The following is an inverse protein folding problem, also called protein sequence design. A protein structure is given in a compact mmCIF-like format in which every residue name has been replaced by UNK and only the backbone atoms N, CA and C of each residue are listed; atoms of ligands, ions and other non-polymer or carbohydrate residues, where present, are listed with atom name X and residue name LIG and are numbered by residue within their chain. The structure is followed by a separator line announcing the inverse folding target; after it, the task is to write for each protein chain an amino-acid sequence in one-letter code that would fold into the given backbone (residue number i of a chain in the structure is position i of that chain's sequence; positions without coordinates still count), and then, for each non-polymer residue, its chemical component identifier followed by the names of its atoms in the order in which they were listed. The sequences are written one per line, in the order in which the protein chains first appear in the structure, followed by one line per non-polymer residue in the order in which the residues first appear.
data_IF_475348376132
#
_entry.id   IF_475348376132
#
_cell.length_a   1.000
_cell.length_b   1.000
_cell.length_c   1.000
_cell.angle_alpha   90.00
_cell.angle_beta   90.00
_cell.angle_gamma   90.00
#
_symmetry.space_group_name_H-M   'P 1'
#
loop_
_entity.id
_entity.type
_entity.pdbx_description
1 polymer ?
#
# COMPACT_ATOMS: atom_id res chain seq x y z
N UNK A 1 32.82 15.51 4.78
CA UNK A 1 31.57 16.05 5.13
C UNK A 1 31.30 14.31 5.39
N UNK A 2 30.99 13.98 6.77
CA UNK A 2 30.16 12.73 6.99
C UNK A 2 28.55 12.70 6.91
N UNK A 3 28.34 12.04 5.88
CA UNK A 3 27.25 11.26 5.93
C UNK A 3 26.57 10.80 6.94
N UNK A 4 25.63 11.38 7.61
CA UNK A 4 25.00 10.62 8.60
C UNK A 4 24.27 9.63 7.45
N UNK A 5 24.23 8.24 7.75
CA UNK A 5 23.54 7.87 7.00
C UNK A 5 21.91 7.82 7.98
N UNK A 6 20.90 8.63 7.44
CA UNK A 6 19.57 8.82 7.34
C UNK A 6 18.70 7.42 6.91
N UNK A 7 17.99 6.75 7.64
CA UNK A 7 16.91 5.61 7.75
C UNK A 7 16.21 5.75 8.00
N UNK A 8 15.01 5.06 8.36
CA UNK A 8 13.22 5.18 8.45
C UNK A 8 13.37 4.89 9.54
N UNK A 9 15.36 4.45 10.25
CA UNK A 9 14.93 4.32 11.96
C UNK A 9 14.98 5.10 12.67
N UNK A 10 15.52 6.68 12.38
CA UNK A 10 15.64 8.11 12.85
C UNK A 10 14.33 8.96 12.40
N UNK A 11 13.35 8.35 11.58
CA UNK A 11 11.89 8.68 11.70
C UNK A 11 10.71 8.17 12.17
N UNK A 12 11.03 7.10 12.77
CA UNK A 12 9.90 5.86 13.46
C UNK A 12 10.70 5.39 14.44
N UNK A 13 9.74 5.74 16.05
CA UNK A 13 9.68 4.28 16.83
C UNK A 13 9.08 3.62 16.94
N UNK A 14 9.04 2.30 16.80
CA UNK A 14 8.42 1.26 17.30
C UNK A 14 7.80 1.35 18.28
N UNK A 15 6.67 1.28 18.76
CA UNK A 15 5.20 1.32 19.57
C UNK A 15 4.67 0.38 20.49
N UNK A 16 4.59 -0.89 19.25
CA UNK A 16 4.24 -1.78 20.11
C UNK A 16 3.20 -2.76 18.60
N UNK A 17 2.49 -4.08 18.97
CA UNK A 17 1.79 -4.95 17.77
C UNK A 17 0.88 -5.15 18.39
N UNK A 18 -0.35 -5.46 17.83
CA UNK A 18 -1.79 -6.28 18.15
C UNK A 18 -2.29 -7.00 17.34
N UNK A 19 -3.35 -8.22 17.57
CA UNK A 19 -3.56 -8.65 16.71
C UNK A 19 -5.50 -8.54 16.38
N UNK A 20 -5.87 -8.50 15.22
CA UNK A 20 -7.39 -8.19 15.50
C UNK A 20 -8.48 -9.41 15.38
N UNK A 21 -9.49 -9.39 16.42
CA UNK A 21 -10.14 -10.74 16.71
C UNK A 21 -10.19 -11.15 15.42
N UNK A 22 -9.79 -12.63 14.96
CA UNK A 22 -9.65 -13.48 13.88
C UNK A 22 -11.17 -14.91 14.12
N UNK A 23 -11.25 -14.47 15.42
CA UNK A 23 -11.59 -15.94 16.00
C UNK A 23 -12.90 -16.47 15.58
N UNK A 24 -13.78 -16.19 14.21
CA UNK A 24 -14.84 -16.46 13.81
C UNK A 24 -14.69 -15.49 12.31
N UNK A 25 -15.15 -15.97 11.17
CA UNK A 25 -15.98 -14.86 10.25
C UNK A 25 -16.74 -13.90 10.68
N UNK A 26 -16.40 -12.76 10.38
CA UNK A 26 -17.65 -11.87 11.19
C UNK A 26 -18.37 -10.99 9.35
N UNK A 27 -19.30 -11.67 9.26
CA UNK A 27 -20.10 -10.94 8.40
C UNK A 27 -19.80 -12.04 6.93
N UNK A 28 -19.04 -11.52 6.13
CA UNK A 28 -18.95 -11.96 4.96
C UNK A 28 -17.52 -12.58 4.14
N UNK A 29 -16.33 -12.09 5.45
CA UNK A 29 -15.46 -12.25 4.76
C UNK A 29 -14.39 -12.54 6.41
N UNK A 30 -13.42 -13.26 6.18
CA UNK A 30 -12.13 -12.89 7.56
C UNK A 30 -11.11 -11.98 7.19
N UNK A 31 -9.99 -11.71 8.08
CA UNK A 31 -9.22 -11.55 7.96
C UNK A 31 -7.46 -12.99 7.65
N UNK A 32 -7.77 -14.04 7.36
CA UNK A 32 -7.31 -14.65 6.82
C UNK A 32 -6.80 -14.22 5.47
N UNK A 33 -5.48 -14.60 4.57
CA UNK A 33 -4.90 -13.85 3.80
C UNK A 33 -5.89 -12.56 3.46
N UNK A 34 -5.75 -11.53 4.07
CA UNK A 34 -6.49 -10.37 3.95
C UNK A 34 -4.92 -9.59 3.15
N UNK A 35 -5.83 -9.11 2.11
CA UNK A 35 -5.19 -7.91 1.37
C UNK A 35 -4.33 -6.98 2.15
N UNK A 36 -5.08 -6.36 3.36
CA UNK A 36 -4.42 -5.36 4.33
C UNK A 36 -4.30 -3.87 3.84
N UNK A 37 -5.21 -3.62 2.66
CA UNK A 37 -5.13 -2.44 2.48
C UNK A 37 -6.28 -1.60 3.89
N UNK A 38 -5.69 -0.24 4.37
CA UNK A 38 -6.06 -0.19 5.76
C UNK A 38 -6.52 1.68 5.37
N UNK A 39 -7.34 2.08 6.45
CA UNK A 39 -7.59 3.89 6.50
C UNK A 39 -7.81 3.91 7.99
N UNK A 40 -7.22 4.85 8.77
CA UNK A 40 -7.58 5.19 10.15
C UNK A 40 -9.26 6.25 9.99
N UNK A 41 -9.74 5.68 11.33
CA UNK A 41 -10.97 6.81 10.97
C UNK A 41 -10.99 7.06 12.55
N UNK A 42 -10.40 9.01 11.94
CA UNK A 42 -10.00 9.56 13.50
C UNK A 42 -11.05 9.97 14.09
N UNK A 43 -12.51 10.05 13.63
CA UNK A 43 -13.55 10.37 15.07
C UNK A 43 -13.92 8.99 16.14
N UNK A 44 -13.52 7.64 15.73
CA UNK A 44 -14.13 6.42 16.26
C UNK A 44 -12.71 5.77 16.92
N UNK A 45 -11.49 6.46 16.23
CA UNK A 45 -10.16 5.69 16.46
C UNK A 45 -10.34 3.69 16.62
N UNK A 46 -10.54 4.17 15.06
CA UNK A 46 -10.40 2.46 14.62
C UNK A 46 -10.15 2.24 13.15
N UNK A 47 -9.79 1.51 13.01
CA UNK A 47 -9.12 0.80 11.73
C UNK A 47 -9.80 0.28 11.06
N UNK A 48 -10.40 0.49 9.44
CA UNK A 48 -10.89 -0.33 8.52
C UNK A 48 -10.02 -0.81 7.51
N UNK A 49 -10.06 -2.05 7.17
CA UNK A 49 -9.63 -3.00 6.70
C UNK A 49 -10.14 -3.81 5.75
N UNK A 50 -9.49 -4.24 4.75
CA UNK A 50 -10.12 -5.09 3.42
C UNK A 50 -9.35 -6.33 3.81
N UNK A 51 -10.14 -7.32 3.81
CA UNK A 51 -10.39 -8.58 4.39
C UNK A 51 -9.59 -9.28 2.93
N UNK A 52 -9.95 -11.12 2.59
CA UNK A 52 -9.65 -11.41 1.63
C UNK A 52 -10.08 -11.40 0.09
N UNK A 53 -9.39 -10.96 -1.01
CA UNK A 53 -9.77 -10.19 -2.22
C UNK A 53 -10.51 -10.93 -2.85
N UNK A 54 -10.83 -12.58 -2.40
CA UNK A 54 -12.34 -13.11 -2.78
C UNK A 54 -13.62 -12.48 -2.19
N UNK A 55 -13.76 -12.02 -1.59
CA UNK A 55 -15.28 -10.97 -1.06
C UNK A 55 -15.30 -9.69 -1.19
N UNK A 56 -13.78 -9.19 -1.25
CA UNK A 56 -13.76 -7.53 -1.95
C UNK A 56 -14.87 -6.81 -0.55
N UNK A 57 -13.96 -7.44 0.58
CA UNK A 57 -15.10 -6.88 2.07
C UNK A 57 -14.12 -6.04 3.05
N UNK A 58 -14.95 -4.82 3.10
CA UNK A 58 -14.27 -3.84 4.14
C UNK A 58 -15.11 -4.56 5.82
N UNK A 59 -14.28 -4.42 7.03
CA UNK A 59 -14.69 -4.47 7.94
C UNK A 59 -13.81 -3.16 8.64
N UNK A 60 -14.33 -2.68 10.20
CA UNK A 60 -13.79 -1.73 11.08
C UNK A 60 -13.73 -2.45 12.74
N UNK A 61 -12.49 -2.40 12.74
CA UNK A 61 -11.82 -2.81 13.77
C UNK A 61 -11.33 -1.55 14.83
N UNK A 62 -11.43 -1.32 16.60
CA UNK A 62 -10.85 -0.78 17.32
C UNK A 62 -9.61 -0.76 17.69
N UNK A 63 -9.00 0.07 17.37
CA UNK A 63 -7.20 0.55 18.04
C UNK A 63 -7.16 0.23 19.46
N UNK A 64 -5.90 -0.81 19.52
CA UNK A 64 -5.27 -0.64 20.56
C UNK A 64 -4.32 0.38 21.43
N UNK A 65 -4.58 1.16 21.97
CA UNK A 65 -3.96 2.46 22.31
C UNK A 65 -2.91 2.26 23.57
N UNK A 66 -3.56 1.21 24.72
CA UNK A 66 -2.21 1.23 25.78
C UNK A 66 -1.12 -0.32 25.59
N UNK A 67 -0.25 0.30 24.17
CA UNK A 67 0.55 -1.10 24.29
C UNK A 67 2.48 -0.54 24.27
N UNK A 68 2.47 -0.63 25.99
CA UNK A 68 3.42 -0.26 26.32
C UNK A 68 4.27 -1.55 26.41
N UNK A 69 4.90 -1.78 25.01
CA UNK A 69 5.71 -2.93 24.92
C UNK A 69 6.99 -3.07 24.29
N UNK A 70 7.39 -2.07 24.51
CA UNK A 70 8.50 -1.24 24.14
C UNK A 70 9.19 -1.00 24.82
N UNK A 71 9.37 -0.87 26.18
CA UNK A 71 10.64 -0.67 27.00
C UNK A 71 11.42 -1.67 26.86
N UNK A 72 12.61 -1.49 26.08
CA UNK A 72 13.86 -2.46 26.18
C UNK A 72 14.35 -2.35 27.55
N UNK A 73 13.71 -3.63 28.11
CA UNK A 73 14.42 -3.84 30.03
C UNK A 73 15.76 -3.43 29.63
N UNK A 74 16.30 -3.34 30.06
CA UNK A 74 18.22 -3.37 30.45
C UNK A 74 19.06 -4.31 30.07
N UNK A 75 18.45 -5.59 29.77
CA UNK A 75 18.86 -6.46 29.51
C UNK A 75 18.21 -7.30 27.84
N UNK A 76 18.01 -6.85 27.08
CA UNK A 76 18.09 -7.02 26.16
C UNK A 76 17.01 -8.17 25.38
N UNK A 77 16.15 -8.08 25.78
CA UNK A 77 14.75 -9.36 25.63
C UNK A 77 13.81 -9.47 24.61
N UNK A 78 13.59 -10.01 23.85
CA UNK A 78 13.01 -10.10 22.44
C UNK A 78 11.75 -9.53 22.65
N UNK A 79 11.07 -8.84 21.99
CA UNK A 79 9.42 -8.57 21.60
C UNK A 79 8.37 -9.63 22.07
N UNK A 80 7.20 -9.41 22.74
CA UNK A 80 6.27 -10.30 23.09
C UNK A 80 6.13 -11.64 22.16
N UNK A 81 6.15 -12.73 22.59
CA UNK A 81 5.62 -14.14 21.53
C UNK A 81 3.96 -13.15 21.05
N UNK A 82 4.02 -14.01 19.32
CA UNK A 82 2.58 -13.37 19.14
C UNK A 82 1.33 -14.10 19.67
N UNK A 83 1.55 -15.00 20.19
CA UNK A 83 0.62 -15.44 21.17
C UNK A 83 0.32 -14.63 22.33
N UNK A 84 1.30 -13.92 22.80
CA UNK A 84 0.67 -12.83 24.01
C UNK A 84 0.67 -12.07 24.05
N UNK A 85 0.21 -11.19 22.47
CA UNK A 85 -0.06 -9.84 22.02
C UNK A 85 -1.46 -10.08 22.29
N UNK A 86 -1.79 -8.60 22.34
CA UNK A 86 -3.29 -7.84 22.89
C UNK A 86 -4.07 -8.05 21.43
N UNK A 87 -4.85 -8.63 21.86
CA UNK A 87 -6.17 -9.09 20.63
C UNK A 87 -7.58 -7.91 20.61
N UNK A 88 -7.50 -7.09 19.99
CA UNK A 88 -8.93 -6.19 19.79
C UNK A 88 -10.04 -7.09 20.50
N UNK A 89 -11.31 -6.51 20.70
CA UNK A 89 -12.54 -6.87 20.54
C UNK A 89 -13.27 -7.01 18.79
N UNK A 90 -13.82 -7.79 18.82
CA UNK A 90 -15.05 -7.97 17.73
C UNK A 90 -15.07 -6.86 17.09
N UNK A 91 -15.14 -6.75 15.63
CA UNK A 91 -15.25 -5.59 14.72
C UNK A 91 -16.38 -5.33 15.45
N UNK A 92 -16.30 -3.44 15.22
CA UNK A 92 -17.19 -2.35 15.53
C UNK A 92 -18.03 -2.21 13.98
N UNK A 93 -17.64 -2.74 13.21
CA UNK A 93 -18.44 -3.17 11.66
C UNK A 93 -18.08 -4.59 10.86
N UNK A 94 -18.77 -5.49 11.23
CA UNK A 94 -18.39 -6.60 10.31
C UNK A 94 -18.27 -6.72 8.96
N UNK A 95 -17.27 -7.30 8.25
CA UNK A 95 -17.09 -7.10 6.71
C UNK A 95 -18.49 -7.45 5.90
N UNK A 96 -18.61 -6.40 5.23
CA UNK A 96 -19.24 -5.65 4.04
C UNK A 96 -18.71 -5.89 2.69
N UNK A 97 -19.64 -6.16 1.62
CA UNK A 97 -19.28 -6.09 0.54
C UNK A 97 -18.83 -4.53 -0.02
N UNK A 98 -17.67 -4.02 -1.23
CA UNK A 98 -17.25 -3.02 -0.95
C UNK A 98 -17.64 -2.78 -2.40
N UNK A 99 -18.06 -3.94 -3.35
CA UNK A 99 -18.74 -3.76 -4.38
C UNK A 99 -20.15 -3.85 -5.01
N UNK A 100 -20.61 -4.45 -4.20
CA UNK A 100 -22.34 -4.41 -4.15
C UNK A 100 -23.41 -3.59 -4.69
N UNK A 101 -24.02 -4.23 -5.42
CA UNK A 101 -24.73 -2.90 -6.28
C UNK A 101 -24.20 -2.23 -7.47
N UNK A 102 -22.76 -2.31 -7.49
CA UNK A 102 -22.06 -1.36 -8.36
C UNK A 102 -22.27 -1.92 -9.54
N UNK A 103 -22.28 -0.95 -10.88
CA UNK A 103 -21.92 -1.47 -12.28
C UNK A 103 -20.39 -2.12 -12.67
N UNK A 104 -19.82 -3.26 -12.10
CA UNK A 104 -18.35 -3.49 -12.12
C UNK A 104 -18.40 -4.33 -13.85
N UNK A 105 -18.00 -3.38 -14.44
CA UNK A 105 -17.95 -3.22 -16.28
C UNK A 105 -16.90 -3.91 -16.43
N UNK A 106 -15.86 -3.54 -15.54
CA UNK A 106 -13.90 -3.83 -15.37
C UNK A 106 -13.42 -5.04 -15.06
N UNK A 107 -14.18 -5.75 -14.10
CA UNK A 107 -14.16 -6.82 -13.40
C UNK A 107 -13.44 -6.24 -12.22
N UNK A 108 -13.85 -5.36 -11.39
CA UNK A 108 -12.38 -4.51 -10.52
C UNK A 108 -12.94 -5.81 -9.54
N UNK A 109 -11.62 -6.38 -8.89
CA UNK A 109 -11.65 -7.19 -7.94
C UNK A 109 -10.48 -6.99 -7.08
N UNK A 110 -9.92 -5.53 -6.80
CA UNK A 110 -8.89 -5.56 -5.40
C UNK A 110 -9.22 -4.05 -5.13
N UNK A 111 -9.52 -4.13 -3.86
CA UNK A 111 -9.07 -2.61 -2.98
C UNK A 111 -7.71 -2.74 -3.00
N UNK A 112 -7.23 -0.95 -3.09
CA UNK A 112 -5.79 -0.47 -3.22
C UNK A 112 -5.28 0.42 -2.22
N UNK A 113 -6.18 1.36 -2.10
CA UNK A 113 -6.35 2.05 -0.67
C UNK A 113 -7.74 2.54 -0.63
N UNK A 114 -7.65 2.74 0.74
CA UNK A 114 -8.80 3.63 1.38
C UNK A 114 -8.24 4.90 2.54
N UNK A 115 -9.35 5.57 2.62
CA UNK A 115 -9.05 7.06 3.25
C UNK A 115 -10.35 7.80 3.32
N UNK A 116 -10.50 7.74 5.06
CA UNK A 116 -11.68 8.54 5.70
C UNK A 116 -11.32 10.38 5.65
N UNK A 117 -12.72 10.74 4.92
CA UNK A 117 -12.85 12.37 4.92
C UNK A 117 -14.32 12.67 5.41
N UNK A 118 -14.66 13.61 6.53
CA UNK A 118 -16.04 14.07 6.85
C UNK A 118 -16.96 13.19 6.80
N UNK A 119 -16.28 11.87 7.63
CA UNK A 119 -17.32 10.45 7.86
C UNK A 119 -17.59 9.67 6.52
N UNK A 120 -16.99 9.72 5.29
CA UNK A 120 -16.93 9.25 3.77
C UNK A 120 -16.02 8.44 4.03
N UNK A 121 -16.04 6.82 3.60
CA UNK A 121 -14.85 6.55 2.93
C UNK A 121 -14.73 6.30 1.65
N UNK A 122 -13.41 6.53 1.51
CA UNK A 122 -13.10 7.02 -0.10
C UNK A 122 -12.50 5.92 -0.20
N UNK A 123 -12.28 4.89 -1.13
CA UNK A 123 -12.11 3.69 -1.51
C UNK A 123 -11.43 3.76 -3.18
N UNK A 124 -10.02 3.18 -3.38
CA UNK A 124 -9.32 2.82 -4.31
C UNK A 124 -9.39 1.78 -4.84
N UNK A 125 -10.13 1.09 -6.14
CA UNK A 125 -10.20 -0.17 -6.60
C UNK A 125 -9.53 -0.50 -7.61
N UNK A 126 -8.65 -1.76 -8.20
CA UNK A 126 -8.48 -1.85 -9.45
C UNK A 126 -8.73 -3.57 -9.98
N UNK A 127 -8.68 -3.65 -11.68
CA UNK A 127 -8.63 -4.85 -11.95
C UNK A 127 -7.44 -6.19 -11.75
N UNK A 128 -7.04 -6.84 -10.90
CA UNK A 128 -6.00 -7.64 -10.55
C UNK A 128 -5.29 -8.13 -12.21
N UNK A 129 -5.98 -8.43 -12.90
CA UNK A 129 -5.25 -8.82 -14.47
C UNK A 129 -5.69 -8.06 -15.54
N UNK A 130 -5.69 -7.51 -15.55
CA UNK A 130 -6.45 -6.49 -16.85
C UNK A 130 -5.68 -6.76 -18.50
N UNK A 131 -5.49 -7.87 -19.17
CA UNK A 131 -4.69 -8.32 -20.57
C UNK A 131 -5.50 -7.29 -21.36
N UNK A 132 -6.47 -6.58 -21.12
CA UNK A 132 -7.31 -6.45 -22.51
C UNK A 132 -6.85 -5.31 -23.20
N UNK A 133 -6.55 -5.32 -24.50
CA UNK A 133 -5.82 -4.29 -25.29
C UNK A 133 -7.06 -3.39 -26.01
N UNK A 134 -8.28 -3.66 -25.83
CA UNK A 134 -9.54 -2.65 -26.34
C UNK A 134 -9.77 -1.99 -25.39
N UNK A 135 -9.70 -0.78 -25.88
CA UNK A 135 -9.70 0.99 -25.75
C UNK A 135 -11.33 0.71 -24.78
N UNK A 136 -12.24 -0.04 -24.92
CA UNK A 136 -13.83 0.05 -24.40
C UNK A 136 -13.50 -0.77 -23.00
N UNK A 137 -12.38 -1.52 -22.81
CA UNK A 137 -12.70 -2.50 -21.60
C UNK A 137 -11.00 -2.36 -20.91
N UNK A 138 -10.17 -1.89 -21.39
CA UNK A 138 -9.22 -1.02 -20.37
C UNK A 138 -9.77 -0.55 -18.90
N UNK A 139 -9.35 -0.97 -17.98
CA UNK A 139 -9.54 -0.74 -16.51
C UNK A 139 -9.67 0.64 -16.14
N UNK A 140 -10.81 1.35 -16.57
CA UNK A 140 -10.62 3.14 -16.08
C UNK A 140 -11.55 3.36 -14.56
N UNK A 141 -11.85 2.64 -14.58
CA UNK A 141 -12.99 2.31 -13.27
C UNK A 141 -11.86 2.10 -11.99
N UNK A 142 -11.98 2.89 -10.90
CA UNK A 142 -10.81 2.86 -10.25
C UNK A 142 -11.05 3.18 -8.24
N UNK A 143 -12.18 4.11 -8.17
CA UNK A 143 -12.20 4.57 -6.95
C UNK A 143 -13.85 4.69 -6.49
N UNK A 144 -14.85 4.65 -5.17
CA UNK A 144 -15.81 4.74 -5.07
C UNK A 144 -15.88 5.05 -4.01
N UNK A 145 -16.96 5.35 -3.25
CA UNK A 145 -17.18 5.86 -1.65
C UNK A 145 -18.55 5.15 -0.91
N UNK A 146 -18.21 4.96 0.41
CA UNK A 146 -19.32 4.64 1.03
C UNK A 146 -19.70 6.00 1.85
N UNK A 147 -20.73 6.46 1.73
CA UNK A 147 -21.48 7.73 2.14
C UNK A 147 -21.49 7.98 3.71
N UNK A 148 -21.23 6.85 4.60
CA UNK A 148 -21.54 7.04 5.95
C UNK A 148 -20.19 5.52 6.67
N UNK A 149 -19.02 6.16 6.31
CA UNK A 149 -17.87 5.81 7.07
C UNK A 149 -18.21 4.31 8.84
N UNK A 150 -18.84 5.63 8.98
CA UNK A 150 -19.42 5.40 10.69
C UNK A 150 -20.53 4.43 10.44
N UNK A 151 -21.38 3.94 9.59
CA UNK A 151 -22.26 2.69 9.19
C UNK A 151 -22.32 2.12 7.79
N UNK A 152 -21.03 1.37 7.35
CA UNK A 152 -21.18 0.60 6.24
C UNK A 152 -22.30 0.13 5.85
N UNK A 153 -22.62 -0.51 6.33
CA UNK A 153 -24.51 -1.45 5.98
C UNK A 153 -25.33 -0.59 5.65
N UNK A 154 -25.17 0.58 6.19
CA UNK A 154 -26.59 2.08 5.73
C UNK A 154 -26.74 2.00 4.85
N UNK A 155 -25.79 2.35 4.13
CA UNK A 155 -25.62 2.86 2.78
C UNK A 155 -25.16 1.98 1.92
N UNK A 156 -25.48 1.68 0.23
CA UNK A 156 -24.70 1.33 -0.70
C UNK A 156 -23.58 1.96 -1.16
N UNK A 157 -22.58 1.31 -1.25
CA UNK A 157 -21.00 2.19 -1.89
C UNK A 157 -21.38 2.88 -3.54
N UNK A 158 -21.33 3.77 -3.79
CA UNK A 158 -21.75 4.65 -4.77
C UNK A 158 -19.81 5.13 -5.84
N UNK A 159 -20.31 4.32 -7.11
CA UNK A 159 -19.04 4.05 -7.78
C UNK A 159 -19.64 3.34 -9.36
N UNK A 160 -18.46 3.07 -10.28
CA UNK A 160 -17.40 3.10 -9.62
C UNK A 160 -16.79 4.98 -10.47
N UNK A 161 -15.89 5.41 -10.12
CA UNK A 161 -15.56 6.76 -10.69
C UNK A 161 -13.91 6.55 -11.43
N UNK A 162 -13.59 7.08 -12.34
CA UNK A 162 -12.51 7.16 -12.97
C UNK A 162 -11.27 8.46 -12.30
N UNK A 163 -10.20 8.12 -11.43
CA UNK A 163 -9.65 8.66 -10.92
C UNK A 163 -8.46 9.19 -12.45
N UNK A 164 -8.24 10.40 -12.86
CA UNK A 164 -6.86 10.43 -13.58
C UNK A 164 -5.63 10.12 -13.36
N UNK A 165 -4.59 8.97 -13.97
CA UNK A 165 -3.68 8.11 -13.65
C UNK A 165 -4.39 6.77 -13.66
N UNK A 166 -5.22 6.44 -13.40
CA UNK A 166 -5.56 4.79 -13.49
C UNK A 166 -5.13 4.46 -12.09
N UNK A 167 -4.67 3.23 -13.15
CA UNK A 167 -4.12 2.21 -12.13
C UNK A 167 -2.41 3.03 -11.84
N UNK A 168 -2.05 3.94 -12.33
CA UNK A 168 -1.08 4.77 -11.58
C UNK A 168 -1.49 5.83 -10.70
N UNK A 169 -2.09 5.61 -9.92
CA UNK A 169 -2.65 6.59 -8.64
C UNK A 169 -3.80 6.19 -7.76
N UNK A 170 -4.47 5.28 -8.39
CA UNK A 170 -5.54 4.41 -7.72
C UNK A 170 -4.88 3.76 -6.57
N UNK A 171 -3.98 3.87 -5.79
CA UNK A 171 -3.81 2.83 -4.35
C UNK A 171 -3.93 3.85 -3.65
N UNK A 172 -3.05 3.95 -2.36
CA UNK A 172 -2.95 4.31 -1.19
C UNK A 172 -3.32 5.77 -1.05
N UNK A 173 -4.15 6.38 -0.01
CA UNK A 173 -4.36 7.65 0.02
C UNK A 173 -4.18 7.81 1.56
N UNK A 174 -4.04 9.21 1.62
CA UNK A 174 -3.83 10.40 2.80
C UNK A 174 -4.26 11.80 2.68
N UNK A 175 -3.83 12.38 3.63
CA UNK A 175 -3.56 14.30 3.82
C UNK A 175 -2.33 14.68 3.18
N UNK A 176 -2.15 15.69 2.90
CA UNK A 176 -0.88 16.56 2.65
C UNK A 176 -1.12 17.59 4.18
N UNK A 177 -0.06 17.18 4.85
CA UNK A 177 0.41 18.14 6.11
C UNK A 177 -0.12 19.27 5.71
N UNK A 178 -0.22 20.31 6.78
CA UNK A 178 -0.94 21.95 6.38
C UNK A 178 0.08 22.68 5.98
N UNK A 179 1.34 22.80 6.35
CA UNK A 179 2.66 23.52 5.68
C UNK A 179 3.33 22.99 4.67
N UNK A 180 3.05 22.11 4.47
CA UNK A 180 3.37 21.38 2.88
C UNK A 180 2.32 21.34 1.31
N UNK A 181 0.59 21.61 2.31
CA UNK A 181 -0.33 21.96 0.68
C UNK A 181 0.15 22.83 0.27
N UNK A 182 0.77 24.40 0.42
CA UNK A 182 0.97 25.69 0.04
C UNK A 182 1.75 25.10 -1.86
N UNK A 183 3.00 24.25 -1.43
CA UNK A 183 3.79 23.33 -2.28
C UNK A 183 3.05 22.56 -3.24
N UNK A 184 1.56 22.44 -3.04
CA UNK A 184 0.80 21.14 -3.83
C UNK A 184 -0.05 22.00 -4.04
N UNK A 185 -0.28 22.94 -4.70
CA UNK A 185 -1.26 24.10 -5.70
C UNK A 185 -2.48 23.98 -4.37
N UNK A 186 -2.29 24.27 -3.18
CA UNK A 186 -3.15 24.19 -2.02
C UNK A 186 -4.38 22.72 -1.72
N UNK A 187 -3.98 21.82 -2.45
CA UNK A 187 -4.59 20.29 -2.13
C UNK A 187 -3.85 19.74 -1.23
N UNK A 188 -5.36 19.57 -0.22
CA UNK A 188 -5.28 18.63 0.97
C UNK A 188 -5.33 17.25 0.87
N UNK A 189 -5.35 16.73 -0.16
CA UNK A 189 -5.00 15.25 -0.29
C UNK A 189 -4.33 14.46 -1.51
N UNK A 190 -3.94 13.33 -1.36
CA UNK A 190 -2.98 12.97 -1.90
C UNK A 190 -3.60 11.17 -2.26
N UNK A 191 -2.82 10.98 -3.44
CA UNK A 191 -2.94 9.19 -3.85
C UNK A 191 -1.99 8.89 -4.41
N UNK A 192 -1.58 7.86 -4.84
CA UNK A 192 -0.34 6.93 -5.75
C UNK A 192 -0.26 5.35 -5.51
N UNK A 193 0.44 5.12 -6.07
CA UNK A 193 0.58 3.43 -6.76
C UNK A 193 1.79 3.20 -7.18
N UNK A 194 2.27 1.69 -7.58
CA UNK A 194 3.07 1.21 -8.05
C UNK A 194 2.87 0.16 -8.60
N UNK A 195 4.17 -0.73 -9.40
CA UNK A 195 4.03 -1.99 -9.74
C UNK A 195 3.43 -3.13 -9.09
N UNK A 196 2.25 -2.86 -8.33
CA UNK A 196 1.67 -4.38 -7.22
C UNK A 196 1.02 -5.32 -8.02
N UNK A 197 0.29 -4.99 -8.95
CA UNK A 197 -0.46 -6.18 -9.35
C UNK A 197 -0.07 -6.52 -11.31
N UNK A 198 -0.42 -7.82 -11.64
CA UNK A 198 0.05 -8.23 -12.83
C UNK A 198 -0.25 -7.31 -14.07
N UNK A 199 0.82 -7.15 -15.21
CA UNK A 199 0.96 -6.20 -15.86
C UNK A 199 1.79 -4.86 -15.68
N UNK A 200 3.08 -5.01 -15.41
CA UNK A 200 3.85 -3.65 -14.98
C UNK A 200 3.30 -2.82 -16.12
N UNK A 201 3.32 -3.18 -17.51
CA UNK A 201 2.97 -1.53 -18.54
C UNK A 201 1.45 -0.41 -17.88
N UNK A 202 1.09 -1.44 -17.04
CA UNK A 202 -0.12 -0.63 -16.43
C UNK A 202 0.01 0.23 -15.25
N UNK A 203 1.20 0.14 -14.41
CA UNK A 203 1.43 0.92 -13.42
C UNK A 203 2.69 1.98 -13.30
N UNK A 204 3.04 2.65 -12.48
CA UNK A 204 4.32 3.39 -12.58
C UNK A 204 5.61 2.57 -12.21
N UNK A 205 6.57 2.51 -12.44
CA UNK A 205 7.73 1.85 -12.36
C UNK A 205 8.96 2.42 -11.21
N UNK A 206 7.65 2.82 -10.70
CA UNK A 206 8.35 3.53 -8.66
C UNK A 206 7.10 3.85 -8.42
N UNK A 207 7.31 4.54 -6.68
CA UNK A 207 6.23 5.14 -6.26
C UNK A 207 5.87 6.62 -6.83
N UNK A 208 3.72 6.73 -6.92
CA UNK A 208 3.83 7.77 -7.40
C UNK A 208 3.06 8.57 -5.94
N UNK A 209 3.02 9.93 -6.76
CA UNK A 209 2.48 11.09 -6.25
C UNK A 209 1.44 11.80 -6.55
N UNK A 210 0.18 11.65 -6.34
CA UNK A 210 -1.12 12.74 -7.38
C UNK A 210 -1.81 13.28 -5.97
N UNK A 211 -1.86 14.46 -6.20
CA UNK A 211 -3.02 15.24 -5.49
C UNK A 211 -4.32 15.22 -6.51
N UNK A 212 -5.11 15.21 -5.76
CA UNK A 212 -6.82 14.98 -6.18
C UNK A 212 -7.87 15.54 -5.15
N UNK A 213 -9.36 15.88 -5.44
CA UNK A 213 -10.33 16.25 -4.70
C UNK A 213 -11.22 14.96 -4.41
N UNK A 214 -11.59 14.07 -3.39
CA UNK A 214 -12.40 13.15 -2.93
C UNK A 214 -13.32 13.57 -3.12
N UNK A 215 -13.89 14.70 -2.68
CA UNK A 215 -15.18 15.18 -2.58
C UNK A 215 -15.93 15.52 -3.86
N UNK A 216 -15.04 15.35 -4.87
CA UNK A 216 -15.47 15.56 -6.49
C UNK A 216 -16.52 14.49 -6.71
N UNK A 217 -16.13 13.45 -6.11
CA UNK A 217 -17.05 11.91 -6.08
C UNK A 217 -18.39 12.29 -5.92
N UNK A 218 -18.25 12.79 -4.86
CA UNK A 218 -19.55 13.05 -4.09
C UNK A 218 -20.56 14.30 -5.08
N UNK A 219 -20.02 15.34 -5.25
CA UNK A 219 -20.56 16.18 -6.68
C UNK A 219 -20.63 15.74 -7.74
N UNK A 220 -20.05 15.14 -8.01
CA UNK A 220 -20.32 13.99 -9.40
C UNK A 220 -21.60 13.73 -9.15
N UNK A 221 -21.96 12.71 -8.27
CA UNK A 221 -22.70 11.77 -8.16
C UNK A 221 -24.17 12.89 -7.92
N UNK A 222 -23.92 14.01 -6.82
CA UNK A 222 -25.39 14.65 -7.07
C UNK A 222 -25.74 15.55 -8.01
N UNK A 223 -24.68 15.83 -9.19
CA UNK A 223 -24.98 16.82 -10.05
C UNK A 223 -25.73 15.67 -11.25
N UNK A 224 -25.61 13.99 -11.22
CA UNK A 224 -25.96 13.30 -12.21
C UNK A 224 -27.48 13.36 -12.08
N UNK A 225 -28.51 13.69 -13.17
CA UNK A 225 -29.86 13.70 -13.24
C UNK A 225 -30.71 12.09 -13.69
N UNK A 226 -29.05 11.02 -13.71
CA UNK A 226 -29.86 9.96 -14.25
C UNK A 226 -29.31 8.93 -14.10
N UNK A 227 -28.71 7.78 -13.84
CA UNK A 227 -27.96 6.57 -13.98
C UNK A 227 -27.47 6.18 -15.63
N UNK A 228 -28.62 6.49 -16.70
CA UNK A 228 -28.13 6.71 -17.69
C UNK A 228 -27.86 7.88 -18.72
N UNK A 229 -27.57 9.26 -17.66
CA UNK A 229 -26.82 9.92 -18.27
C UNK A 229 -25.42 10.52 -17.76
N UNK A 230 -24.82 9.58 -17.23
CA UNK A 230 -23.23 9.18 -17.03
C UNK A 230 -22.35 8.77 -18.43
N UNK A 231 -22.27 10.00 -19.28
CA UNK A 231 -21.48 10.19 -20.42
C UNK A 231 -19.91 10.50 -19.42
N UNK A 232 -19.20 9.52 -20.38
CA UNK A 232 -17.61 8.59 -19.50
C UNK A 232 -16.86 10.35 -19.23
N UNK A 233 -17.23 11.36 -19.14
CA UNK A 233 -16.63 12.44 -18.51
C UNK A 233 -17.15 12.91 -17.22
N UNK A 234 -18.40 12.15 -16.79
CA UNK A 234 -19.29 12.84 -15.61
C UNK A 234 -18.71 11.79 -14.67
N UNK A 235 -17.73 10.99 -14.72
CA UNK A 235 -17.33 10.04 -14.00
C UNK A 235 -15.36 10.41 -13.41
N UNK A 236 -15.15 10.81 -14.36
CA UNK A 236 -14.05 11.35 -14.01
C UNK A 236 -13.14 12.77 -12.54
N UNK A 237 -12.64 11.99 -12.11
CA UNK A 237 -11.97 12.77 -11.15
C UNK A 237 -10.52 12.99 -11.20
N UNK A 238 -10.69 14.65 -11.25
CA UNK A 238 -9.03 15.20 -11.83
C UNK A 238 -7.78 15.10 -10.85
N UNK A 239 -6.60 14.80 -11.42
CA UNK A 239 -5.53 14.21 -10.12
C UNK A 239 -4.56 15.19 -10.99
N UNK A 240 -3.48 15.49 -10.37
CA UNK A 240 -2.34 16.10 -10.96
C UNK A 240 -1.19 15.45 -9.81
N UNK A 241 -0.42 15.03 -11.29
CA UNK A 241 0.74 14.32 -11.01
C UNK A 241 2.00 15.17 -10.53
N UNK A 242 2.79 14.63 -9.58
CA UNK A 242 4.29 14.90 -8.92
C UNK A 242 5.33 14.40 -9.10
N UNK A 243 5.14 13.12 -9.07
CA UNK A 243 5.90 11.84 -8.77
C UNK A 243 5.05 10.58 -9.46
N UNK A 244 5.87 10.31 -11.05
CA UNK A 244 5.11 9.32 -11.71
C UNK A 244 6.07 8.72 -12.65
N UNK A 245 6.48 7.20 -12.67
CA UNK A 245 7.81 7.10 -13.55
C UNK A 245 6.94 6.14 -14.61
N UNK A 246 6.30 6.94 -15.90
CA UNK A 246 5.87 5.79 -16.62
C UNK A 246 6.44 4.72 -17.28
N UNK A 247 5.37 3.50 -17.47
CA UNK A 247 6.23 2.65 -17.88
C UNK A 247 6.47 3.37 -19.79
N UNK A 248 7.25 2.97 -20.18
CA UNK A 248 8.05 3.09 -21.80
C UNK A 248 9.10 2.24 -22.35
N UNK A 249 8.18 0.99 -23.39
CA UNK A 249 9.13 0.25 -23.34
C UNK A 249 10.63 0.39 -23.86
N UNK A 250 10.77 1.86 -25.14
CA UNK A 250 11.73 2.09 -25.88
C UNK A 250 12.07 3.21 -24.97
N UNK A 251 12.08 3.64 -23.86
CA UNK A 251 12.59 4.69 -23.28
C UNK A 251 12.49 4.27 -21.56
N UNK A 252 13.54 3.77 -20.82
CA UNK A 252 13.81 3.14 -19.42
C UNK A 252 14.11 4.48 -18.64
N UNK A 253 14.25 5.44 -19.14
CA UNK A 253 14.58 6.77 -18.29
C UNK A 253 13.74 7.53 -17.72
N UNK A 254 13.08 7.17 -18.34
CA UNK A 254 11.43 7.91 -17.10
C UNK A 254 11.20 6.70 -15.84
N UNK A 255 11.75 5.68 -15.74
CA UNK A 255 11.39 4.18 -14.98
C UNK A 255 12.35 5.11 -12.89
N UNK A 256 12.01 4.43 -12.55
CA UNK A 256 12.60 4.88 -11.09
C UNK A 256 13.98 4.49 -10.99
N UNK A 257 14.56 3.01 -11.40
CA UNK A 257 15.46 2.43 -12.30
C UNK A 257 15.39 2.15 -14.14
N UNK A 258 16.48 2.31 -14.57
CA UNK A 258 16.47 1.51 -15.60
C UNK A 258 16.05 -0.42 -15.58
N UNK A 259 16.46 -0.98 -14.82
CA UNK A 259 16.62 -2.39 -14.37
C UNK A 259 15.14 -2.23 -13.69
N UNK A 260 14.11 -1.50 -13.86
CA UNK A 260 12.81 -1.39 -13.22
C UNK A 260 11.79 -3.04 -13.64
N UNK A 261 12.38 -3.62 -14.54
CA UNK A 261 11.33 -4.33 -15.74
C UNK A 261 12.44 -5.97 -16.25
N UNK A 262 13.97 -5.81 -15.32
CA UNK A 262 14.30 -6.73 -15.48
C UNK A 262 14.50 -7.93 -14.94
N UNK A 263 14.34 -9.22 -15.41
CA UNK A 263 14.46 -10.41 -15.14
C UNK A 263 15.14 -11.14 -15.80
N UNK A 264 15.28 -12.05 -16.02
CA UNK A 264 15.90 -13.09 -16.68
C UNK A 264 14.85 -14.59 -17.17
N UNK A 265 14.81 -14.86 -18.53
CA UNK A 265 13.45 -15.12 -18.91
C UNK A 265 13.50 -16.96 -18.81
N UNK A 266 12.29 -17.47 -19.12
CA UNK A 266 12.62 -18.78 -19.13
C UNK A 266 13.65 -19.66 -20.13
N UNK A 267 13.83 -19.62 -21.33
CA UNK A 267 14.20 -20.10 -21.62
C UNK A 267 16.00 -20.20 -21.40
N UNK A 268 16.01 -18.89 -20.90
CA UNK A 268 17.72 -18.96 -20.33
C UNK A 268 17.92 -19.35 -19.01
N UNK A 269 16.98 -19.51 -17.92
CA UNK A 269 17.34 -20.83 -16.86
C UNK A 269 17.40 -22.01 -17.17
N UNK A 270 18.68 -22.33 -16.24
CA UNK A 270 18.68 -24.11 -16.08
C UNK A 270 17.51 -25.13 -15.88
N UNK A 271 16.86 -25.56 -15.81
CA UNK A 271 15.81 -26.40 -15.34
C UNK A 271 16.19 -27.31 -14.01
N UNK A 272 17.25 -27.04 -13.33
CA UNK A 272 17.01 -27.57 -12.14
C UNK A 272 18.92 -27.08 -11.80
N UNK A 273 18.74 -26.30 -11.09
CA UNK A 273 20.02 -26.35 -9.47
C UNK A 273 21.11 -25.63 -9.57
N UNK A 274 21.42 -24.47 -10.50
CA UNK A 274 22.14 -23.19 -10.13
C UNK A 274 21.59 -22.01 -11.15
N UNK A 275 21.04 -21.55 -10.09
CA UNK A 275 19.93 -20.13 -11.17
C UNK A 275 20.95 -19.21 -9.84
N UNK A 276 21.30 -18.76 -10.70
CA UNK A 276 22.26 -17.26 -9.84
C UNK A 276 22.19 -16.22 -11.13
N UNK A 277 20.89 -15.41 -11.20
CA UNK A 277 21.34 -14.38 -12.11
C UNK A 277 21.67 -13.13 -11.28
N UNK A 278 22.44 -11.82 -11.84
CA UNK A 278 23.32 -10.94 -11.08
C UNK A 278 22.08 -10.19 -9.69
N UNK A 279 22.15 -10.05 -8.98
CA UNK A 279 21.27 -9.31 -7.79
C UNK A 279 20.17 -8.00 -8.87
N UNK A 280 19.13 -8.46 -8.30
CA UNK A 280 18.05 -7.07 -8.78
C UNK A 280 18.38 -5.98 -8.57
N UNK A 281 17.89 -4.66 -8.97
CA UNK A 281 17.91 -3.75 -8.70
C UNK A 281 17.80 -3.03 -7.39
N UNK A 282 18.75 -2.88 -6.54
CA UNK A 282 18.07 -2.46 -5.17
C UNK A 282 17.15 -1.12 -5.03
N UNK A 283 17.22 -0.30 -5.56
CA UNK A 283 16.61 1.18 -5.72
C UNK A 283 15.31 0.77 -6.84
N UNK A 284 14.80 -0.10 -7.21
CA UNK A 284 13.58 0.25 -7.68
C UNK A 284 14.09 -1.53 -8.81
N UNK A 285 12.55 -2.32 -8.71
CA UNK A 285 12.91 -3.69 -9.60
C UNK A 285 11.35 -3.96 -9.57
N UNK A 286 11.47 -5.63 -10.67
CA UNK A 286 9.98 -6.19 -11.06
C UNK A 286 9.31 -6.29 -9.80
N UNK A 287 9.80 -7.01 -8.86
CA UNK A 287 8.93 -7.05 -7.55
C UNK A 287 9.04 -6.32 -6.57
N UNK A 288 9.57 -4.92 -6.51
CA UNK A 288 9.08 -3.73 -6.01
C UNK A 288 7.82 -3.32 -5.95
N UNK A 289 7.36 -3.17 -4.39
CA UNK A 289 5.95 -2.54 -4.44
C UNK A 289 5.98 -1.48 -3.54
N UNK A 290 5.39 -0.59 -4.03
CA UNK A 290 4.78 0.39 -2.97
C UNK A 290 3.30 0.51 -2.40
N UNK A 291 3.35 -0.60 -0.74
CA UNK A 291 1.95 -0.57 -0.40
C UNK A 291 1.60 0.42 0.29
N UNK A 292 2.33 1.79 0.85
CA UNK A 292 1.58 2.82 1.29
C UNK A 292 2.93 3.59 1.26
N UNK A 293 2.10 5.02 1.46
CA UNK A 293 3.09 6.57 1.71
C UNK A 293 2.59 7.58 2.29
N UNK A 294 3.34 8.20 3.05
CA UNK A 294 3.21 9.14 3.78
C UNK A 294 3.88 10.20 4.15
N UNK A 295 3.89 11.56 4.36
CA UNK A 295 4.37 13.06 4.30
C UNK A 295 5.06 12.82 6.24
N UNK A 296 6.54 12.97 6.41
CA UNK A 296 7.39 13.30 8.14
C UNK A 296 7.81 14.23 7.85
N UNK A 297 7.87 14.80 9.21
CA UNK A 297 8.72 16.15 9.80
C UNK A 297 8.44 17.12 8.54
N UNK A 298 7.25 17.50 8.28
CA UNK A 298 6.90 18.33 7.14
C UNK A 298 7.65 18.67 6.01
N UNK A 299 8.90 18.09 5.49
CA UNK A 299 10.09 17.92 4.84
C UNK A 299 10.15 16.09 3.64
N UNK A 300 9.63 15.61 4.34
CA UNK A 300 9.79 14.07 3.33
C UNK A 300 8.66 12.92 3.45
N UNK A 301 8.52 12.94 2.05
CA UNK A 301 7.61 12.17 1.31
C UNK A 301 8.39 10.54 1.49
N UNK A 302 7.47 9.76 2.80
CA UNK A 302 8.18 8.64 2.72
C UNK A 302 7.47 7.45 2.14
N UNK A 303 7.66 6.54 1.39
CA UNK A 303 7.09 5.09 1.08
C UNK A 303 7.24 4.17 1.71
N UNK A 304 6.72 3.18 1.75
CA UNK A 304 7.27 1.85 2.40
C UNK A 304 6.70 1.04 1.24
N UNK A 305 6.61 -0.56 1.67
CA UNK A 305 6.29 -1.85 0.83
C UNK A 305 7.56 -3.03 0.93
N UNK A 306 7.43 -3.34 -0.58
CA UNK A 306 8.30 -4.45 -0.41
C UNK A 306 9.35 -4.28 -1.80
N UNK A 307 10.23 -4.92 -1.23
CA UNK A 307 11.19 -5.51 -2.36
C UNK A 307 11.67 -7.11 -2.54
N UNK A 308 12.54 -7.44 -3.69
CA UNK A 308 12.88 -9.14 -3.64
C UNK A 308 13.73 -9.34 -4.72
N UNK A 309 14.68 -10.31 -4.61
CA UNK A 309 15.58 -10.56 -5.53
C UNK A 309 17.43 -10.07 -5.47
N UNK A 310 17.01 -9.04 -4.12
CA UNK A 310 18.48 -8.57 -3.85
C UNK A 310 20.19 -9.55 -3.45
N UNK A 311 19.69 -10.52 -3.30
CA UNK A 311 20.72 -11.37 -3.61
C UNK A 311 20.90 -12.57 -4.54
N UNK A 312 19.44 -13.17 -4.75
CA UNK A 312 19.63 -14.50 -6.24
C UNK A 312 18.90 -13.82 -7.61
N UNK A 313 18.47 -12.52 -7.35
CA UNK A 313 18.10 -11.84 -8.44
C UNK A 313 16.70 -12.58 -8.83
N UNK A 314 16.30 -11.91 -10.19
CA UNK A 314 14.80 -12.55 -10.76
C UNK A 314 14.55 -13.32 -11.80
N UNK A 315 14.08 -14.51 -11.70
CA UNK A 315 13.31 -15.17 -12.91
C UNK A 315 11.78 -15.28 -13.11
N UNK A 316 11.65 -15.31 -14.44
CA UNK A 316 10.12 -15.27 -14.96
C UNK A 316 9.82 -17.03 -14.77
N UNK A 317 8.89 -16.91 -13.99
CA UNK A 317 8.19 -18.68 -14.18
C UNK A 317 9.19 -19.35 -13.25
N UNK A 318 10.33 -19.70 -12.61
CA UNK A 318 11.24 -19.86 -12.29
C UNK A 318 10.68 -21.11 -11.37
N UNK A 319 11.33 -22.23 -10.90
CA UNK A 319 10.52 -23.37 -9.72
C UNK A 319 11.79 -22.75 -8.95
N UNK A 320 11.35 -22.93 -7.94
CA UNK A 320 11.75 -22.20 -6.73
C UNK A 320 12.79 -23.69 -6.03
N UNK A 321 13.35 -23.46 -5.19
CA UNK A 321 14.38 -24.59 -4.01
C UNK A 321 13.26 -25.36 -3.25
N UNK A 322 12.19 -24.82 -2.75
CA UNK A 322 10.66 -25.38 -2.33
C UNK A 322 9.91 -26.07 -3.26
N UNK A 323 10.15 -26.11 -4.36
CA UNK A 323 9.34 -26.62 -5.62
C UNK A 323 8.25 -25.72 -6.32
N UNK A 324 8.05 -24.91 -5.36
CA UNK A 324 7.23 -23.57 -6.08
C UNK A 324 7.04 -22.99 -7.57
N UNK A 325 6.13 -23.24 -8.33
CA UNK A 325 6.58 -22.81 -9.97
C UNK A 325 5.65 -21.74 -9.44
N UNK A 326 6.16 -20.33 -9.78
CA UNK A 326 5.85 -18.95 -10.22
C UNK A 326 5.02 -18.86 -11.00
N UNK A 327 3.76 -18.10 -11.17
CA UNK A 327 2.67 -17.50 -12.13
C UNK A 327 3.25 -16.20 -13.29
N UNK A 328 4.62 -15.67 -12.62
CA UNK A 328 4.99 -14.48 -13.00
C UNK A 328 6.47 -14.60 -12.40
N UNK A 329 7.24 -13.13 -12.34
CA UNK A 329 8.66 -12.92 -12.11
C UNK A 329 8.32 -13.53 -10.55
N UNK A 330 9.50 -13.92 -9.74
CA UNK A 330 9.91 -13.99 -8.49
C UNK A 330 11.21 -14.16 -8.39
N UNK A 331 11.64 -14.17 -7.03
CA UNK A 331 13.24 -14.07 -6.85
C UNK A 331 13.51 -15.48 -6.97
N UNK A 332 15.19 -16.55 -7.47
CA UNK A 332 14.74 -17.75 -7.42
C UNK A 332 15.02 -18.03 -5.93
N UNK A 333 15.54 -17.86 -4.80
CA UNK A 333 15.38 -18.03 -3.77
C UNK A 333 14.06 -17.97 -3.09
N UNK A 334 13.28 -18.60 -2.35
CA UNK A 334 11.88 -18.46 -1.99
C UNK A 334 11.57 -16.91 -1.07
N UNK A 335 12.44 -17.01 0.04
CA UNK A 335 12.61 -16.13 1.43
C UNK A 335 13.55 -15.18 0.35
N UNK A 336 13.97 -14.38 -0.78
CA UNK A 336 14.75 -13.37 -0.55
C UNK A 336 13.88 -12.06 -0.96
N UNK A 337 12.96 -12.17 -0.31
CA UNK A 337 11.93 -10.49 0.28
C UNK A 337 12.49 -9.94 1.23
N UNK A 338 12.36 -8.88 1.07
CA UNK A 338 12.36 -7.30 1.95
C UNK A 338 10.98 -6.69 1.97
N UNK A 339 11.29 -6.19 3.45
CA UNK A 339 10.19 -5.13 3.55
C UNK A 339 11.26 -4.25 3.33
N UNK A 340 10.72 -3.07 2.82
CA UNK A 340 11.67 -1.73 1.85
C UNK A 340 10.83 -0.62 2.31
N UNK A 341 11.73 0.60 2.20
CA UNK A 341 11.54 1.75 2.23
C UNK A 341 11.99 2.57 1.06
N UNK A 342 11.69 3.52 1.00
CA UNK A 342 11.91 5.09 -0.29
C UNK A 342 11.42 5.96 0.53
N UNK A 343 12.78 7.31 0.62
CA UNK A 343 12.37 8.85 1.57
C UNK A 343 13.07 9.74 0.35
N UNK A 344 11.94 10.90 0.06
CA UNK A 344 12.20 11.71 -0.82
C UNK A 344 12.04 12.88 -0.21
N UNK A 345 12.58 13.96 -0.53
CA UNK A 345 12.52 15.57 -0.21
C UNK A 345 11.82 15.74 -0.99
N UNK A 346 10.40 16.55 -0.11
CA UNK A 346 9.42 16.87 -0.99
C UNK A 346 9.47 18.23 -2.05
N UNK A 347 10.85 18.79 -1.36
CA UNK A 347 11.26 20.15 -2.46
C UNK A 347 11.80 19.25 -3.65
N UNK A 348 12.08 18.26 -3.79
CA UNK A 348 13.13 17.41 -4.99
C UNK A 348 11.52 17.32 -6.04
N UNK A 349 10.65 17.00 -5.08
CA UNK A 349 9.40 16.55 -5.84
C UNK A 349 8.56 17.30 -6.66
N UNK A 350 8.42 18.47 -5.89
CA UNK A 350 6.95 19.96 -6.39
C UNK A 350 8.53 20.56 -7.24
N UNK A 351 9.66 20.76 -7.06
CA UNK A 351 10.37 21.55 -8.34
C UNK A 351 11.11 20.07 -9.25
N UNK A 352 10.41 19.22 -9.51
CA UNK A 352 11.20 18.49 -10.64
C UNK A 352 10.82 18.91 -11.86
N UNK A 353 11.43 18.97 -12.77
CA UNK A 353 11.35 19.49 -14.34
C UNK A 353 10.03 18.00 -15.41
N UNK A 354 10.54 17.00 -14.67
CA UNK A 354 9.39 15.78 -15.28
C UNK A 354 9.33 15.71 -13.97
N UNK A 355 7.82 14.51 -13.74
CA UNK A 355 7.22 13.82 -12.76
C UNK A 355 8.16 12.94 -12.40
N UNK A 356 8.78 11.99 -13.38
CA UNK A 356 9.62 11.08 -13.12
C UNK A 356 11.20 11.28 -12.76
N UNK A 357 11.68 12.63 -12.53
CA UNK A 357 13.09 13.15 -12.12
C UNK A 357 13.19 12.76 -10.52
N UNK A 358 12.18 13.12 -9.92
CA UNK A 358 12.86 12.68 -8.28
C UNK A 358 12.92 11.57 -8.13
N UNK A 359 14.04 11.69 -7.28
CA UNK A 359 15.07 10.00 -6.63
C UNK A 359 14.74 10.55 -5.22
N UNK A 360 15.05 8.77 -4.36
CA UNK A 360 15.10 9.24 -3.15
C UNK A 360 16.32 9.17 -2.45
N UNK A 361 16.04 10.04 -1.57
CA UNK A 361 17.75 9.90 -1.17
C UNK A 361 18.24 9.37 -0.52
N UNK A 362 17.13 8.21 0.50
CA UNK A 362 17.91 7.60 1.25
C UNK A 362 16.83 6.28 0.86
N UNK A 363 17.24 4.44 0.60
CA UNK A 363 16.27 3.74 0.41
C UNK A 363 16.80 2.47 1.13
N UNK A 364 15.81 1.44 1.42
CA UNK A 364 16.95 0.22 1.83
C UNK A 364 15.94 -0.58 2.79
N UNK A 365 16.45 -1.71 3.20
CA UNK A 365 15.55 -2.49 3.96
C UNK A 365 15.25 -2.17 5.58
N UNK A 366 14.19 -2.28 5.97
CA UNK A 366 13.27 -1.94 6.67
C UNK A 366 13.15 -3.26 7.89
N UNK A 367 14.33 -3.46 8.96
CA UNK A 367 14.14 -4.60 9.52
C UNK A 367 12.91 -4.56 10.15
N UNK A 368 11.81 -5.07 10.25
CA UNK A 368 10.54 -5.24 11.37
C UNK A 368 10.51 -6.37 12.56
N UNK A 369 10.14 -5.66 13.67
CA UNK A 369 9.41 -6.71 14.37
C UNK A 369 8.71 -8.12 13.96
N UNK A 370 8.51 -9.49 14.25
CA UNK A 370 8.21 -10.23 13.71
C UNK A 370 8.20 -10.70 12.23
N UNK A 371 9.07 -10.27 11.74
CA UNK A 371 9.94 -10.37 10.45
C UNK A 371 10.41 -11.80 10.71
N UNK A 372 10.95 -12.19 11.38
CA UNK A 372 12.47 -12.74 11.11
C UNK A 372 11.99 -14.16 11.10
N UNK A 373 10.79 -15.12 10.96
CA UNK A 373 10.74 -16.61 10.69
C UNK A 373 10.59 -17.10 9.26
N UNK A 374 9.89 -16.37 8.96
CA UNK A 374 9.86 -16.73 7.28
C UNK A 374 9.52 -15.39 6.09
N UNK A 375 11.02 -14.56 5.55
CA UNK A 375 10.60 -13.42 5.13
C UNK A 375 9.50 -13.27 4.01
N UNK A 376 9.53 -14.13 3.30
CA UNK A 376 8.43 -14.17 2.12
C UNK A 376 6.71 -14.09 2.31
N UNK A 377 6.75 -14.51 3.94
CA UNK A 377 5.00 -14.52 4.35
C UNK A 377 5.17 -13.26 4.35
N UNK A 378 6.15 -12.61 5.91
CA UNK A 378 5.59 -11.65 6.06
C UNK A 378 5.68 -10.28 6.03
N UNK A 379 5.42 -10.09 4.81
CA UNK A 379 5.46 -8.55 4.15
C UNK A 379 4.47 -7.62 4.58
N UNK A 380 4.65 -6.29 4.04
CA UNK A 380 4.07 -5.07 4.34
C UNK A 380 2.75 -5.42 3.18
N UNK A 381 1.74 -5.52 3.81
CA UNK A 381 1.38 -5.34 2.61
C UNK A 381 -0.33 -3.89 2.58
N UNK A 382 -0.14 -3.42 3.65
CA UNK A 382 -0.81 -1.76 3.65
C UNK A 382 -0.12 -1.37 4.81
N UNK A 383 -0.61 0.04 5.20
CA UNK A 383 -0.10 0.96 5.92
C UNK A 383 -1.54 2.65 6.13
N UNK A 384 -1.64 2.70 7.16
CA UNK A 384 -2.41 3.70 7.42
C UNK A 384 -1.90 5.20 8.60
N UNK A 385 -2.11 6.19 8.44
CA UNK A 385 -1.35 7.17 9.34
C UNK A 385 -2.83 7.64 10.45
N UNK A 386 -2.77 7.89 11.60
CA UNK A 386 -3.21 8.67 12.91
C UNK A 386 -2.27 10.29 12.49
N UNK A 387 -2.41 11.05 11.56
CA UNK A 387 -2.24 12.24 11.62
C UNK A 387 -2.13 13.01 12.66
N UNK A 388 -3.32 12.84 13.36
CA UNK A 388 -3.46 13.89 14.88
C UNK A 388 -2.37 13.80 16.05
N UNK A 389 -2.37 11.95 16.05
CA UNK A 389 -1.15 11.70 17.50
C UNK A 389 -0.09 11.40 16.13
N UNK A 390 0.33 11.45 15.48
CA UNK A 390 1.45 10.96 14.97
C UNK A 390 1.92 9.38 14.62
N UNK A 391 1.02 8.74 14.66
CA UNK A 391 1.16 7.11 14.51
C UNK A 391 0.92 6.27 13.57
N UNK A 392 1.72 5.28 12.78
CA UNK A 392 2.11 4.97 11.62
C UNK A 392 1.56 3.50 11.94
N UNK A 393 0.42 3.13 11.40
CA UNK A 393 -0.33 1.88 11.50
C UNK A 393 0.27 1.32 10.11
N UNK A 394 1.58 -0.55 10.11
CA UNK A 394 1.42 -1.19 9.44
C UNK A 394 1.18 -2.58 9.48
N UNK A 395 0.38 -2.97 8.71
CA UNK A 395 -0.31 -4.68 8.28
C UNK A 395 0.91 -5.37 7.97
N UNK A 396 1.09 -6.43 8.67
CA UNK A 396 1.98 -7.37 7.78
C UNK A 396 1.19 -8.81 7.54
N UNK A 397 1.29 -9.43 6.56
CA UNK A 397 0.82 -10.32 5.95
C UNK A 397 1.26 -11.55 6.98
N UNK A 398 0.33 -12.40 7.13
CA UNK A 398 0.21 -13.59 8.06
C UNK A 398 1.21 -13.52 9.61
N UNK A 399 1.83 -12.63 9.63
CA UNK A 399 2.03 -12.51 11.01
C UNK A 399 1.58 -12.47 12.36
N UNK A 400 0.11 -12.64 11.99
CA UNK A 400 -0.44 -12.83 12.96
C UNK A 400 -0.98 -14.08 13.60
N UNK A 401 -0.74 -15.25 12.64
CA UNK A 401 -0.58 -16.32 13.01
C UNK A 401 -0.61 -17.27 14.35
N UNK A 402 -1.21 -17.71 14.85
CA UNK A 402 -0.98 -18.74 15.88
C UNK A 402 -0.69 -20.36 15.11
N UNK A 403 -2.18 -20.58 14.29
CA UNK A 403 -2.57 -22.00 14.08
C UNK A 403 -2.18 -22.32 12.21
N UNK A 404 -2.32 -23.69 11.85
CA UNK A 404 -1.92 -23.17 10.34
C UNK A 404 -3.34 -22.49 9.74
N UNK A 405 -4.16 -22.72 10.27
CA UNK A 405 -5.66 -22.03 9.50
C UNK A 405 -5.65 -20.74 10.26
N UNK A 406 -5.00 -20.21 10.83
CA UNK A 406 -5.14 -18.43 10.90
C UNK A 406 -4.49 -17.64 10.84
N UNK A 407 -4.55 -17.02 9.20
CA UNK A 407 -3.74 -16.90 8.79
C UNK A 407 -4.03 -14.99 8.64
N UNK A 408 -4.24 -14.14 10.19
CA UNK A 408 -4.58 -12.39 10.18
C UNK A 408 -3.48 -12.00 9.52
N UNK A 409 -3.65 -10.68 8.78
CA UNK A 409 -2.35 -10.10 9.43
C UNK A 409 -1.80 -9.59 10.96
N UNK A 410 -0.66 -9.23 11.08
CA UNK A 410 -0.17 -8.88 12.79
C UNK A 410 -0.44 -7.09 12.27
N UNK A 411 -0.66 -6.17 13.29
CA UNK A 411 -1.04 -4.70 13.32
C UNK A 411 0.27 -4.14 14.28
N UNK A 412 1.06 -3.39 13.69
CA UNK A 412 2.74 -3.05 14.00
C UNK A 412 1.87 -1.15 14.21
N UNK A 413 2.66 -1.05 15.13
CA UNK A 413 2.58 0.65 15.87
C UNK A 413 3.84 1.85 15.83
N UNK A 414 4.06 2.02 15.11
CA UNK A 414 4.75 2.99 15.14
C UNK A 414 4.84 4.91 15.53
N UNK A 415 5.20 5.37 16.40
CA UNK A 415 5.49 6.68 16.41
C UNK A 415 5.97 7.74 15.77
N UNK A 416 5.62 8.36 14.91
CA UNK A 416 6.38 9.29 13.69
C UNK A 416 7.22 10.51 14.70
N UNK A 417 7.98 10.40 14.47
CA UNK A 417 9.16 11.43 14.99
C UNK A 417 9.38 12.61 14.32
N UNK A 418 8.96 13.05 15.40
CA UNK A 418 9.00 15.35 15.17
C UNK A 418 11.12 15.67 15.07
N UNK A 419 11.11 16.58 13.94
CA UNK A 419 12.36 16.40 13.57
C UNK A 419 13.22 16.85 14.68
N UNK A 420 12.37 17.74 15.97
CA UNK A 420 13.24 18.04 17.21
C UNK A 420 13.70 16.94 17.96
N UNK A 421 13.21 15.62 17.58
CA UNK A 421 13.72 14.15 18.50
C UNK A 421 14.46 13.33 17.85
N UNK A 422 14.79 13.40 16.60
CA UNK A 422 15.55 13.16 15.67
C UNK A 422 17.09 13.65 15.70
N UNK A 423 17.41 14.79 16.51
CA UNK A 423 18.85 15.54 16.81
C UNK A 423 19.17 15.01 18.09
N UNK A 424 18.45 14.68 18.98
CA UNK A 424 18.91 13.50 20.08
C UNK A 424 19.09 12.37 20.29
N UNK A 425 19.02 11.68 19.08
CA UNK A 425 20.15 10.59 18.84
C UNK A 425 20.67 10.29 18.21
#
# INVERSE_FOLDING_TARGET
MKFSIFSIGDLLSFRGAFRLDNSQPYGISSLDYAIGTMAFHPTRNSLFIAGHDHHRAIAEYSVMEDLDFYDQDSNNNPHPSVQDLPVTPPPLQAFVYAFEGLDNRHDINRITGMMVVDDVLFVNAENWYDASLDEWTVTRDTSLYFPMASNLSAAAPVGFFQLEGGSQAAGYMGRIPSPLQPLFNDSKFFTGWSSVYSILSRYSQGPSLWTFEPQEMIERENGSSSIMDRKENSTIIAATPYMNYPYSHNDPSKWLSERATEWVEPEDHQPTGNLSAPPADPLWNPLSEARYAFFVQDEIFCVIGITAGLESGIGYKVIQENGHECGGPCPFVSDDWYNYYWLYHVQEIVNASFVWDPRPFAYGVWELPYYVTVPSEHRIIGGTVDEERGILFVALANAGKLDEYDQPPLILMFDILEANQTKAR
#
